data_IF_520399950131
#
_entry.id   IF_520399950131
#
_cell.length_a   1.000
_cell.length_b   1.000
_cell.length_c   1.000
_cell.angle_alpha   90.00
_cell.angle_beta   90.00
_cell.angle_gamma   90.00
#
_symmetry.space_group_name_H-M   'P 1'
#
loop_
_entity.id
_entity.type
_entity.pdbx_description
1 polymer ?
#
# COMPACT_ATOMS: atom_id res chain seq x y z
N UNK A 1 -0.33 -55.34 47.07
CA UNK A 1 0.79 -55.65 45.79
C UNK A 1 1.12 -54.69 45.03
N UNK A 2 2.91 -54.61 44.41
CA UNK A 2 3.17 -53.97 43.93
C UNK A 2 3.59 -53.85 42.37
N UNK A 3 3.68 -53.90 41.29
CA UNK A 3 4.01 -53.11 40.14
C UNK A 3 3.53 -53.06 38.73
N UNK A 4 4.06 -52.29 38.02
CA UNK A 4 5.12 -52.03 37.73
C UNK A 4 5.22 -50.32 36.87
N UNK A 5 6.29 -49.45 37.63
CA UNK A 5 6.29 -48.24 36.99
C UNK A 5 7.01 -49.14 35.18
N UNK A 6 6.89 -48.41 34.53
CA UNK A 6 7.84 -48.64 33.22
C UNK A 6 7.50 -46.86 32.44
N UNK A 7 9.17 -47.17 32.28
CA UNK A 7 9.58 -45.81 32.04
C UNK A 7 9.54 -45.51 30.35
N UNK A 8 8.91 -44.20 29.59
CA UNK A 8 9.33 -43.72 28.97
C UNK A 8 9.60 -42.07 28.68
N UNK A 9 10.38 -41.13 29.27
CA UNK A 9 10.58 -40.14 28.60
C UNK A 9 10.17 -39.91 27.40
N UNK A 10 9.44 -38.47 27.36
CA UNK A 10 8.75 -37.65 26.27
C UNK A 10 8.84 -36.44 26.64
N UNK A 11 10.33 -35.24 26.66
CA UNK A 11 9.71 -34.03 26.97
C UNK A 11 9.15 -33.67 25.76
N UNK A 12 7.96 -32.95 25.71
CA UNK A 12 7.05 -32.47 25.13
C UNK A 12 7.10 -30.38 25.73
N UNK A 13 7.95 -29.68 25.58
CA UNK A 13 7.59 -28.41 26.01
C UNK A 13 6.53 -27.65 25.40
N UNK A 14 5.87 -27.90 25.66
CA UNK A 14 4.88 -26.59 26.30
C UNK A 14 4.78 -25.45 26.56
N UNK A 15 5.55 -24.63 26.37
CA UNK A 15 5.82 -23.17 26.74
C UNK A 15 5.12 -22.80 25.37
N UNK A 16 3.46 -22.21 26.05
CA UNK A 16 3.69 -20.58 26.14
C UNK A 16 3.87 -20.38 24.69
N UNK A 17 2.57 -20.19 23.43
CA UNK A 17 2.91 -19.68 22.66
C UNK A 17 2.16 -17.94 22.70
N UNK A 18 3.65 -17.12 23.23
CA UNK A 18 3.18 -16.03 23.32
C UNK A 18 3.02 -14.73 22.12
N UNK A 19 1.79 -14.51 22.52
CA UNK A 19 1.05 -13.57 21.62
C UNK A 19 1.82 -13.02 20.31
N UNK A 20 1.61 -13.98 19.03
CA UNK A 20 1.67 -13.23 18.50
C UNK A 20 1.62 -11.79 17.86
N UNK A 21 2.57 -11.02 17.38
CA UNK A 21 2.27 -9.33 17.20
C UNK A 21 1.59 -9.21 15.86
N UNK A 22 0.38 -9.03 16.01
CA UNK A 22 -0.50 -8.99 15.24
C UNK A 22 0.40 -8.07 14.22
N UNK A 23 0.24 -8.56 12.65
CA UNK A 23 0.67 -7.27 11.67
C UNK A 23 -0.96 -6.88 11.80
N UNK A 24 -1.51 -6.44 12.39
CA UNK A 24 -2.78 -5.19 12.47
C UNK A 24 -1.83 -4.03 11.10
N UNK A 25 -2.41 -4.71 9.83
CA UNK A 25 -2.23 -3.83 8.67
C UNK A 25 -2.45 -2.38 9.24
N UNK A 26 -2.35 -1.24 10.37
CA UNK A 26 -2.32 -0.20 10.84
C UNK A 26 -2.31 0.55 8.83
N UNK A 27 -3.58 1.12 9.01
CA UNK A 27 -3.90 1.90 7.48
C UNK A 27 -2.79 2.91 8.02
N UNK A 28 -2.18 3.02 7.43
CA UNK A 28 -0.86 4.54 7.45
C UNK A 28 -2.02 5.30 6.46
N UNK A 29 -2.52 6.28 7.29
CA UNK A 29 -3.06 7.29 6.64
C UNK A 29 -2.52 8.28 5.88
N UNK A 30 -2.53 8.05 4.29
CA UNK A 30 -1.28 8.83 3.55
C UNK A 30 -1.62 9.94 3.63
N UNK A 31 -1.09 11.09 4.14
CA UNK A 31 -0.99 12.20 4.16
C UNK A 31 -1.22 13.06 2.80
N UNK A 32 -2.32 13.78 2.77
CA UNK A 32 -2.50 14.52 1.60
C UNK A 32 -1.43 15.12 1.05
N UNK A 33 -0.99 15.62 -0.07
CA UNK A 33 -0.04 16.71 -0.47
C UNK A 33 0.13 17.95 -0.39
N UNK A 34 -1.39 18.41 0.01
CA UNK A 34 -1.42 19.54 0.28
C UNK A 34 -1.11 19.85 2.30
N UNK A 35 -1.16 18.83 2.33
CA UNK A 35 -1.10 19.11 3.96
C UNK A 35 0.61 18.44 4.42
N UNK A 36 0.96 17.60 3.49
CA UNK A 36 2.41 17.64 3.37
C UNK A 36 3.24 19.22 2.82
N UNK A 37 2.96 19.73 1.99
CA UNK A 37 3.29 21.18 1.44
C UNK A 37 3.14 22.06 3.03
N UNK A 38 2.06 22.31 3.75
CA UNK A 38 1.97 23.27 5.09
C UNK A 38 2.92 22.48 5.68
N UNK A 39 2.63 21.34 5.88
CA UNK A 39 4.06 20.97 7.01
C UNK A 39 5.49 21.61 6.48
N UNK A 40 5.63 21.58 5.32
CA UNK A 40 6.67 21.95 4.80
C UNK A 40 6.93 23.37 4.92
N UNK A 41 6.25 24.43 4.43
CA UNK A 41 6.12 25.50 4.82
C UNK A 41 6.43 26.25 6.36
N UNK A 42 6.03 25.39 7.15
CA UNK A 42 6.29 25.16 8.45
C UNK A 42 7.44 25.44 8.96
N UNK A 43 8.55 24.78 8.30
CA UNK A 43 9.67 23.92 8.87
C UNK A 43 10.50 25.41 9.38
N UNK A 44 11.20 25.67 9.87
CA UNK A 44 12.17 26.51 9.94
C UNK A 44 13.20 26.30 8.61
N UNK A 45 13.15 26.15 7.65
CA UNK A 45 13.84 26.20 6.64
C UNK A 45 14.18 27.54 5.79
N UNK A 46 15.06 27.41 4.89
CA UNK A 46 16.00 28.79 3.98
C UNK A 46 14.81 28.63 3.38
N UNK A 47 14.32 29.77 2.38
CA UNK A 47 13.32 30.29 1.88
C UNK A 47 13.66 29.03 0.21
N UNK A 48 14.86 29.33 -0.03
CA UNK A 48 15.41 28.38 -1.86
C UNK A 48 15.11 27.27 -1.40
N UNK A 49 15.77 26.34 -0.13
CA UNK A 49 15.44 25.13 0.30
C UNK A 49 14.03 24.83 0.42
N UNK A 50 12.82 25.75 0.82
CA UNK A 50 11.55 25.37 1.18
C UNK A 50 10.93 25.68 -0.67
N UNK A 51 10.83 26.38 -1.60
CA UNK A 51 10.54 26.33 -2.74
C UNK A 51 11.04 25.21 -3.12
N UNK A 52 11.89 25.01 -3.18
CA UNK A 52 12.69 23.46 -3.79
C UNK A 52 11.73 22.44 -3.63
N UNK A 53 11.29 22.21 -2.35
CA UNK A 53 10.68 21.04 -1.90
C UNK A 53 9.69 20.82 -2.27
N UNK A 54 8.79 22.39 -2.16
CA UNK A 54 7.67 22.39 -2.47
C UNK A 54 7.06 21.95 -3.95
N UNK A 55 8.07 22.96 -5.03
CA UNK A 55 7.92 22.14 -6.23
C UNK A 55 8.18 21.01 -6.79
N UNK A 56 8.98 20.35 -6.27
CA UNK A 56 9.24 18.62 -6.13
C UNK A 56 8.24 18.02 -5.84
N UNK A 57 7.95 18.25 -4.80
CA UNK A 57 6.49 17.53 -4.62
C UNK A 57 5.63 17.94 -5.02
N UNK A 58 5.21 19.23 -5.37
CA UNK A 58 3.82 19.28 -6.58
C UNK A 58 4.23 18.39 -7.80
N UNK A 59 5.53 18.67 -8.46
CA UNK A 59 5.89 17.89 -9.54
C UNK A 59 5.79 16.46 -9.74
N UNK A 60 6.20 15.66 -8.73
CA UNK A 60 6.02 14.52 -8.16
C UNK A 60 4.44 14.18 -8.22
N UNK A 61 3.46 15.01 -7.29
CA UNK A 61 2.23 14.80 -7.58
C UNK A 61 1.35 14.45 -8.84
N UNK A 62 1.79 15.66 -9.49
CA UNK A 62 1.48 15.60 -11.43
C UNK A 62 1.90 14.51 -11.77
N UNK A 63 3.13 13.74 -11.62
CA UNK A 63 3.86 13.13 -12.84
C UNK A 63 2.62 12.04 -12.43
N UNK A 64 2.99 11.25 -11.36
CA UNK A 64 2.04 10.13 -10.70
C UNK A 64 0.02 10.44 -11.18
N UNK A 65 -0.41 11.88 -11.23
CA UNK A 65 -1.59 11.66 -11.33
C UNK A 65 -1.62 11.66 -12.98
N UNK A 66 -0.92 12.10 -13.89
CA UNK A 66 -0.71 11.98 -15.15
C UNK A 66 -0.57 10.56 -15.92
N UNK A 67 0.46 10.13 -15.13
CA UNK A 67 0.40 8.42 -15.24
C UNK A 67 -0.55 7.63 -14.84
N UNK A 68 -1.38 7.71 -13.71
CA UNK A 68 -2.71 6.98 -13.48
C UNK A 68 -3.23 7.27 -14.52
N UNK A 69 -3.96 8.75 -15.11
CA UNK A 69 -5.12 8.96 -15.99
C UNK A 69 -4.27 8.20 -17.23
N UNK A 70 -3.44 8.22 -17.83
CA UNK A 70 -2.44 7.37 -19.08
C UNK A 70 -3.22 5.70 -19.16
N UNK A 71 -2.91 5.54 -17.45
CA UNK A 71 -3.17 4.09 -17.34
C UNK A 71 -4.64 3.61 -17.92
N UNK A 72 -5.58 4.45 -16.80
CA UNK A 72 -6.59 4.44 -17.05
C UNK A 72 -7.42 4.46 -18.43
N UNK A 73 -6.71 5.44 -19.13
CA UNK A 73 -6.91 5.90 -20.55
C UNK A 73 -6.98 4.85 -21.41
N UNK A 74 -5.65 4.10 -21.43
CA UNK A 74 -5.44 2.73 -21.87
C UNK A 74 -6.02 1.48 -21.67
N UNK A 75 -6.33 0.99 -20.58
CA UNK A 75 -7.19 0.13 -20.08
C UNK A 75 -8.23 0.51 -20.65
N UNK A 76 -9.69 1.62 -20.64
CA UNK A 76 -10.50 1.48 -21.27
C UNK A 76 -10.75 1.62 -22.76
N UNK A 77 -9.76 2.41 -23.39
CA UNK A 77 -9.62 2.05 -24.71
C UNK A 77 -9.62 0.62 -25.34
N UNK A 78 -8.87 -0.49 -24.76
CA UNK A 78 -8.76 -1.70 -24.53
C UNK A 78 -9.53 -2.68 -24.09
N UNK A 79 -10.91 -2.08 -23.50
CA UNK A 79 -11.83 -2.89 -23.37
C UNK A 79 -12.61 -2.71 -24.55
N UNK A 80 -12.71 -1.00 -25.27
CA UNK A 80 -13.58 -0.60 -26.01
C UNK A 80 -13.67 -1.30 -27.37
N UNK A 81 -12.09 -1.55 -27.88
CA UNK A 81 -11.48 -1.86 -28.88
C UNK A 81 -11.35 -3.63 -28.84
N UNK A 82 -11.52 -4.28 -27.63
CA UNK A 82 -11.22 -5.89 -27.93
C UNK A 82 -12.78 -6.25 -27.43
N UNK A 83 -13.66 -6.01 -26.67
CA UNK A 83 -14.70 -6.15 -26.13
C UNK A 83 -16.11 -5.52 -26.82
N UNK A 84 -15.89 -4.60 -26.61
CA UNK A 84 -17.47 -3.51 -27.20
C UNK A 84 -17.73 -3.10 -28.60
N UNK A 85 -16.93 -2.93 -29.29
CA UNK A 85 -16.88 -3.01 -30.78
C UNK A 85 -17.26 -4.33 -31.36
N UNK A 86 -16.50 -5.37 -30.72
CA UNK A 86 -17.10 -6.91 -31.35
C UNK A 86 -18.25 -6.92 -30.59
N UNK A 87 -19.17 -6.56 -30.14
CA UNK A 87 -20.34 -6.98 -29.35
C UNK A 87 -21.46 -5.95 -30.39
N UNK A 88 -20.84 -4.97 -30.45
CA UNK A 88 -21.67 -3.64 -30.98
C UNK A 88 -22.32 -4.50 -32.67
N UNK A 89 -20.93 -4.84 -33.08
CA UNK A 89 -20.59 -5.23 -34.64
C UNK A 89 -21.75 -6.66 -35.09
N UNK A 90 -21.31 -7.05 -33.87
CA UNK A 90 -22.54 -8.51 -33.75
C UNK A 90 -23.97 -8.32 -33.49
N UNK A 91 -24.45 -7.28 -33.09
CA UNK A 91 -25.74 -6.68 -33.14
C UNK A 91 -26.11 -5.31 -33.73
N UNK A 92 -25.18 -4.94 -34.37
CA UNK A 92 -25.82 -4.23 -35.97
C UNK A 92 -25.77 -5.26 -37.51
#
# INVERSE_FOLDING_TARGET
>A
MPKPVDMSTIADAGAKTTKDPGTGSQSRVIPNIEDIVKKVNNLNLDKDLTEFLVSSLQDLSKLFTAKARDIKAAVRDGIIENFIVPIVDKFA
#
